data_IF_748776325069
#
_entry.id   IF_748776325069
#
_cell.length_a   1.000
_cell.length_b   1.000
_cell.length_c   1.000
_cell.angle_alpha   90.00
_cell.angle_beta   90.00
_cell.angle_gamma   90.00
#
_symmetry.space_group_name_H-M   'P 1'
#
loop_
_entity.id
_entity.type
_entity.pdbx_description
1 polymer ?
#
# COMPACT_ATOMS: atom_id res chain seq x y z
N UNK A 1 32.07 2.09 16.09
CA UNK A 1 31.67 3.31 15.51
C UNK A 1 30.61 3.14 15.25
N UNK A 2 29.19 3.84 16.33
CA UNK A 2 27.82 3.95 15.96
C UNK A 2 27.45 4.54 14.86
N UNK A 3 26.94 3.89 14.04
CA UNK A 3 26.30 4.31 12.41
C UNK A 3 25.37 5.45 12.92
N UNK A 4 25.97 6.59 12.54
CA UNK A 4 25.27 7.60 12.38
C UNK A 4 23.50 6.67 12.18
N UNK A 5 22.32 6.76 12.81
CA UNK A 5 20.81 6.66 12.50
C UNK A 5 20.56 7.35 11.44
N UNK A 6 20.22 6.67 10.05
CA UNK A 6 19.60 7.76 8.98
C UNK A 6 18.12 7.92 9.34
N UNK A 7 17.82 9.16 8.72
CA UNK A 7 16.69 9.68 8.98
C UNK A 7 15.60 8.91 8.35
N UNK A 8 14.90 8.68 9.05
CA UNK A 8 13.80 8.43 8.57
C UNK A 8 12.53 9.15 7.88
N UNK A 9 12.42 9.33 6.38
CA UNK A 9 11.21 9.93 5.63
C UNK A 9 9.96 9.26 5.44
N UNK A 10 8.65 10.10 5.94
CA UNK A 10 7.87 9.41 6.31
C UNK A 10 6.94 10.43 4.97
N UNK A 11 6.58 9.36 3.83
CA UNK A 11 5.86 9.58 2.95
C UNK A 11 4.26 8.76 2.58
N UNK A 12 3.37 9.84 2.00
CA UNK A 12 2.10 9.27 1.84
C UNK A 12 1.91 9.60 -0.12
N UNK A 13 1.21 8.62 -0.32
CA UNK A 13 1.09 8.00 -1.70
C UNK A 13 -0.06 7.29 -2.46
N UNK A 14 -0.68 7.22 -3.33
CA UNK A 14 -2.26 7.16 -3.36
C UNK A 14 -2.31 6.72 -5.31
N UNK A 15 -2.66 5.35 -5.27
CA UNK A 15 -2.82 4.37 -6.32
C UNK A 15 -4.30 5.55 -6.63
N UNK A 16 -4.52 6.81 -7.60
CA UNK A 16 -5.57 7.00 -8.08
C UNK A 16 -6.10 6.32 -8.97
N UNK A 17 -7.15 6.21 -9.00
CA UNK A 17 -8.06 5.19 -10.64
C UNK A 17 -8.86 5.68 -10.93
N UNK A 18 -9.08 5.37 -12.35
CA UNK A 18 -10.16 6.23 -13.53
C UNK A 18 -10.97 4.93 -13.44
N UNK A 19 -12.06 5.74 -14.37
CA UNK A 19 -13.46 4.69 -14.31
C UNK A 19 -13.02 3.46 -15.00
N UNK A 20 -12.14 3.48 -15.62
CA UNK A 20 -11.60 2.24 -16.29
C UNK A 20 -10.58 1.11 -15.38
N UNK A 21 -10.81 1.56 -14.02
CA UNK A 21 -9.52 0.96 -13.36
C UNK A 21 -8.39 0.94 -13.84
N UNK A 22 -7.80 2.40 -14.44
CA UNK A 22 -6.49 2.43 -14.95
C UNK A 22 -6.11 2.86 -13.02
N UNK A 23 -4.96 2.62 -13.14
CA UNK A 23 -3.81 3.15 -11.96
C UNK A 23 -2.69 4.45 -12.67
N UNK A 24 -2.91 6.05 -11.83
CA UNK A 24 -1.99 6.96 -12.35
C UNK A 24 -0.66 7.02 -11.63
N UNK A 25 0.24 6.91 -12.35
CA UNK A 25 1.83 7.16 -12.40
C UNK A 25 2.71 8.41 -12.48
N UNK A 26 2.89 9.09 -12.13
CA UNK A 26 3.82 10.48 -12.21
C UNK A 26 5.37 10.03 -12.43
N UNK A 27 5.89 10.59 -13.39
CA UNK A 27 7.38 10.43 -14.03
C UNK A 27 8.41 11.42 -13.08
N UNK A 28 9.13 10.89 -12.00
CA UNK A 28 9.94 11.65 -11.11
C UNK A 28 10.81 12.72 -12.62
N UNK A 29 10.98 14.20 -12.17
CA UNK A 29 11.01 15.69 -12.78
C UNK A 29 12.86 15.16 -12.91
N UNK A 30 13.45 15.42 -13.66
CA UNK A 30 14.52 16.08 -13.48
C UNK A 30 15.51 16.66 -12.66
N UNK A 31 16.47 16.43 -11.87
CA UNK A 31 16.90 16.57 -10.43
C UNK A 31 16.75 16.30 -8.91
N UNK A 32 15.76 15.37 -9.19
CA UNK A 32 15.16 14.95 -7.80
C UNK A 32 15.97 13.58 -8.29
N UNK A 33 16.44 12.43 -6.96
CA UNK A 33 16.91 11.41 -6.73
C UNK A 33 16.25 10.62 -7.74
N UNK A 34 16.96 10.07 -8.22
CA UNK A 34 16.22 8.26 -9.37
C UNK A 34 15.03 9.28 -10.56
N UNK A 35 15.65 10.50 -10.84
CA UNK A 35 14.64 11.08 -11.93
C UNK A 35 14.28 10.43 -13.54
N UNK A 36 13.27 10.65 -13.68
CA UNK A 36 12.76 9.46 -14.91
C UNK A 36 12.05 8.34 -14.57
N UNK A 37 12.37 7.79 -13.22
CA UNK A 37 11.99 6.52 -12.93
C UNK A 37 10.44 6.53 -12.33
N UNK A 38 9.08 6.17 -12.61
CA UNK A 38 7.82 6.40 -12.50
C UNK A 38 7.50 6.03 -11.00
N UNK A 39 6.58 6.17 -10.26
CA UNK A 39 6.05 6.76 -9.16
C UNK A 39 4.54 6.14 -8.94
N UNK A 40 4.04 6.36 -7.94
CA UNK A 40 2.45 6.59 -7.47
C UNK A 40 2.84 8.39 -7.18
N UNK A 41 1.77 8.60 -7.42
CA UNK A 41 1.77 10.37 -7.10
C UNK A 41 1.74 10.53 -5.14
N UNK A 42 2.58 11.33 -4.73
CA UNK A 42 2.17 11.45 -3.00
C UNK A 42 3.57 12.40 -2.64
N UNK A 43 3.72 12.57 -1.76
CA UNK A 43 4.73 13.47 -1.13
C UNK A 43 5.34 13.20 0.19
N UNK A 44 6.31 13.86 0.94
CA UNK A 44 6.31 14.12 2.56
C UNK A 44 5.30 14.12 3.07
N UNK A 45 4.65 13.20 4.25
CA UNK A 45 4.02 14.25 5.21
C UNK A 45 4.84 14.96 6.27
N UNK A 46 4.40 16.24 6.53
CA UNK A 46 4.66 17.13 7.20
C UNK A 46 4.26 16.67 9.01
N UNK A 47 5.46 17.26 9.73
CA UNK A 47 5.46 17.12 10.55
C UNK A 47 4.20 17.46 11.53
N UNK A 48 3.41 16.10 12.28
CA UNK A 48 2.16 16.21 13.35
C UNK A 48 0.97 16.02 12.01
N UNK A 49 1.49 15.94 10.95
CA UNK A 49 0.27 15.68 9.95
C UNK A 49 -0.45 14.29 9.60
N UNK A 50 -2.00 14.27 9.57
CA UNK A 50 -2.65 13.26 9.87
C UNK A 50 -2.14 13.03 8.02
N UNK A 51 -2.10 11.42 8.14
CA UNK A 51 -1.75 10.72 7.34
C UNK A 51 -2.93 10.94 5.95
N UNK A 52 -4.39 10.71 6.16
CA UNK A 52 -5.25 11.50 4.82
C UNK A 52 -4.89 12.13 4.30
N UNK A 53 -5.12 13.59 5.45
CA UNK A 53 -4.61 15.07 4.90
C UNK A 53 -3.89 15.19 4.30
N UNK A 54 -2.49 14.27 4.85
CA UNK A 54 -1.23 14.94 4.01
C UNK A 54 -1.48 14.14 2.96
N UNK A 55 -1.86 13.05 2.56
CA UNK A 55 -2.70 12.67 0.62
C UNK A 55 -3.16 13.63 -0.02
N UNK A 56 -4.42 13.90 0.79
CA UNK A 56 -5.37 14.83 0.15
C UNK A 56 -4.16 16.34 0.00
N UNK A 57 -3.56 16.60 0.30
CA UNK A 57 -2.46 18.03 -0.11
C UNK A 57 -1.59 17.97 -0.65
N UNK A 58 -1.15 16.66 -1.11
CA UNK A 58 0.11 16.01 -1.65
C UNK A 58 -0.81 16.13 -3.34
N UNK A 59 -1.95 15.16 -3.15
CA UNK A 59 -2.66 15.22 -4.65
C UNK A 59 -3.40 15.81 -5.16
N UNK A 60 -3.56 17.63 -4.15
CA UNK A 60 -4.14 18.59 -4.63
C UNK A 60 -2.86 19.39 -5.07
N UNK A 61 -1.51 19.60 -4.38
CA UNK A 61 -0.67 20.52 -5.03
C UNK A 61 -0.08 19.62 -6.11
N UNK A 62 0.57 18.29 -6.43
CA UNK A 62 1.04 17.80 -7.63
C UNK A 62 -0.09 17.54 -8.91
N UNK A 63 -1.54 16.89 -8.46
CA UNK A 63 -2.09 16.64 -9.61
C UNK A 63 -3.39 17.78 -9.80
N UNK A 64 -3.75 18.35 -8.82
CA UNK A 64 -4.99 19.58 -9.04
C UNK A 64 -6.23 19.01 -8.72
N UNK A 65 -6.30 17.58 -7.80
CA UNK A 65 -7.36 17.01 -8.10
C UNK A 65 -7.78 17.24 -6.49
N UNK A 66 -9.15 16.62 -6.10
CA UNK A 66 -9.45 16.85 -4.63
C UNK A 66 -10.24 15.77 -4.36
N UNK A 67 -9.93 14.76 -3.14
CA UNK A 67 -10.56 13.63 -2.62
C UNK A 67 -11.98 14.13 -2.37
N UNK A 68 -12.90 13.21 -2.94
CA UNK A 68 -14.31 13.41 -2.71
C UNK A 68 -15.06 12.47 -1.98
N UNK A 69 -14.06 11.37 -1.51
CA UNK A 69 -14.34 9.98 -0.19
C UNK A 69 -12.69 10.22 0.32
N UNK A 70 -13.04 9.36 2.03
CA UNK A 70 -12.05 9.28 2.21
C UNK A 70 -11.43 8.05 1.65
N UNK A 71 -9.96 8.03 1.52
CA UNK A 71 -9.03 6.96 0.50
C UNK A 71 -9.16 5.49 1.83
N UNK A 72 -8.94 4.72 1.19
CA UNK A 72 -8.78 3.24 2.18
C UNK A 72 -7.03 2.85 1.49
N UNK A 73 -6.70 2.29 2.69
CA UNK A 73 -5.41 1.90 3.26
C UNK A 73 -5.43 1.13 2.45
N UNK A 74 -3.74 0.57 1.51
CA UNK A 74 -3.58 -0.77 0.70
C UNK A 74 -2.16 -1.33 1.54
N UNK A 75 -1.01 -0.48 1.86
CA UNK A 75 -0.24 -1.42 2.20
C UNK A 75 0.80 -0.18 2.89
N UNK A 76 1.59 -0.51 4.06
CA UNK A 76 2.65 0.17 4.55
C UNK A 76 3.86 -0.35 4.01
N UNK A 77 5.30 0.47 3.18
CA UNK A 77 6.66 -0.34 2.95
C UNK A 77 7.22 0.93 3.33
N UNK A 78 8.22 0.20 3.96
CA UNK A 78 9.73 0.31 4.31
C UNK A 78 10.85 0.12 3.49
N UNK A 79 11.48 1.30 3.10
CA UNK A 79 12.37 0.75 1.98
C UNK A 79 13.94 2.08 2.13
N UNK A 80 14.93 1.16 2.24
CA UNK A 80 15.94 1.83 2.73
C UNK A 80 16.72 2.18 1.38
N UNK A 81 17.16 3.04 1.44
CA UNK A 81 17.93 4.24 0.46
C UNK A 81 19.30 4.62 0.73
N UNK A 82 19.99 4.83 0.26
CA UNK A 82 21.38 5.54 0.55
C UNK A 82 21.57 6.74 0.85
N UNK A 83 20.57 7.33 1.02
CA UNK A 83 20.43 8.42 2.13
C UNK A 83 19.76 8.66 3.13
N UNK A 84 18.25 7.74 3.07
CA UNK A 84 17.46 7.02 4.13
C UNK A 84 16.79 6.16 4.17
N UNK A 85 15.73 6.35 5.29
CA UNK A 85 14.77 4.80 5.02
C UNK A 85 13.57 5.83 4.67
N UNK A 86 12.55 5.44 4.09
CA UNK A 86 11.52 5.74 3.41
C UNK A 86 10.19 4.98 4.04
N UNK A 87 9.26 5.64 4.49
CA UNK A 87 8.20 4.12 4.77
C UNK A 87 7.11 5.67 4.21
N UNK A 88 6.49 4.53 3.60
CA UNK A 88 5.65 5.02 2.34
C UNK A 88 4.12 4.23 2.98
N UNK A 89 3.17 5.26 3.27
CA UNK A 89 1.72 4.75 3.76
C UNK A 89 1.27 4.73 2.16
N UNK A 90 0.55 3.68 1.86
CA UNK A 90 -0.18 3.46 0.74
C UNK A 90 -1.73 3.90 0.87
N UNK A 91 -1.81 4.80 -0.47
CA UNK A 91 -3.62 4.53 -0.25
C UNK A 91 -4.35 4.19 -1.55
N UNK A 92 -5.69 3.66 -1.28
CA UNK A 92 -6.31 3.66 -2.83
C UNK A 92 -7.21 4.95 -2.74
N UNK A 93 -6.99 5.32 -4.21
CA UNK A 93 -8.22 6.79 -4.33
C UNK A 93 -9.25 6.62 -5.40
N UNK A 94 -10.29 6.33 -5.41
CA UNK A 94 -11.02 6.04 -6.16
C UNK A 94 -12.29 6.92 -6.54
N UNK A 95 -12.47 8.17 -5.56
CA UNK A 95 -12.97 8.95 -5.59
C UNK A 95 -12.70 10.22 -5.53
N UNK A 96 -12.31 11.44 -6.56
CA UNK A 96 -11.76 12.50 -6.79
C UNK A 96 -12.71 13.64 -7.30
N UNK A 97 -12.84 14.58 -7.32
CA UNK A 97 -13.06 15.66 -8.30
C UNK A 97 -11.59 16.57 -8.93
N UNK A 98 -12.24 17.13 -10.15
CA UNK A 98 -10.41 17.69 -11.06
C UNK A 98 -10.16 16.58 -12.28
N UNK A 99 -8.94 16.72 -13.24
CA UNK A 99 -8.66 16.53 -14.28
C UNK A 99 -7.28 16.17 -13.47
N UNK A 100 -6.61 14.94 -13.34
CA UNK A 100 -5.55 15.28 -12.75
C UNK A 100 -4.46 15.52 -14.35
N UNK A 101 -3.63 16.57 -13.48
CA UNK A 101 -2.36 17.18 -14.48
C UNK A 101 -1.17 17.34 -13.69
N UNK A 102 0.06 17.39 -14.26
CA UNK A 102 1.71 17.43 -13.79
C UNK A 102 1.74 18.86 -13.52
N UNK A 103 1.40 19.03 -12.32
CA UNK A 103 1.56 20.49 -12.00
C UNK A 103 3.27 20.93 -11.44
N UNK A 104 3.47 19.88 -11.32
CA UNK A 104 5.31 19.81 -10.82
C UNK A 104 6.15 20.06 -12.26
N UNK A 105 5.67 19.80 -13.65
CA UNK A 105 6.07 19.44 -15.08
C UNK A 105 6.20 18.03 -14.65
N UNK A 106 6.17 17.23 -13.85
CA UNK A 106 6.10 16.02 -14.09
C UNK A 106 5.28 15.22 -15.15
N UNK A 107 5.72 14.11 -16.12
CA UNK A 107 4.39 13.41 -17.09
C UNK A 107 3.72 12.64 -16.33
N UNK A 108 2.44 11.90 -16.74
CA UNK A 108 1.22 11.49 -15.94
C UNK A 108 1.39 10.30 -16.84
N UNK A 109 0.97 9.10 -16.46
CA UNK A 109 -0.01 7.76 -17.41
C UNK A 109 -0.51 7.23 -16.39
N UNK A 110 -1.38 7.05 -17.20
CA UNK A 110 -2.17 5.79 -16.88
C UNK A 110 -1.93 4.20 -16.94
N UNK A 111 -2.04 3.38 -16.42
CA UNK A 111 -1.80 1.70 -16.57
C UNK A 111 -2.32 1.32 -16.18
N UNK A 112 -2.82 0.00 -16.73
CA UNK A 112 -3.53 -1.39 -16.00
C UNK A 112 -2.33 -1.89 -15.07
N UNK A 113 -3.20 -2.93 -14.43
CA UNK A 113 -2.25 -3.49 -13.40
C UNK A 113 -1.25 -4.31 -14.07
N UNK A 114 -1.65 -4.68 -15.55
CA UNK A 114 -0.95 -5.72 -16.48
C UNK A 114 0.23 -4.69 -16.70
N UNK A 115 0.03 -3.90 -17.18
CA UNK A 115 0.91 -2.23 -17.72
C UNK A 115 1.91 -2.07 -16.46
N UNK A 116 1.50 -2.13 -15.08
CA UNK A 116 2.15 -1.84 -14.05
C UNK A 116 3.49 -2.91 -13.79
N UNK A 117 3.52 -4.17 -14.15
CA UNK A 117 4.41 -4.93 -14.32
C UNK A 117 5.46 -4.71 -15.16
N UNK A 118 5.12 -4.09 -15.78
CA UNK A 118 6.28 -4.06 -17.20
C UNK A 118 6.90 -2.67 -17.21
N UNK A 119 6.56 -1.60 -16.21
CA UNK A 119 6.77 -0.18 -16.03
C UNK A 119 8.37 -0.51 -15.07
N UNK A 120 9.23 0.16 -15.58
CA UNK A 120 9.97 0.92 -14.59
C UNK A 120 9.63 1.69 -13.34
N UNK A 121 9.32 1.15 -12.44
CA UNK A 121 8.31 1.67 -11.00
C UNK A 121 9.87 1.62 -10.08
N UNK A 122 9.68 2.79 -9.37
CA UNK A 122 11.09 3.29 -8.24
C UNK A 122 10.88 1.63 -7.69
N UNK A 123 12.21 1.41 -6.90
CA UNK A 123 12.11 0.31 -5.98
C UNK A 123 11.02 -0.33 -4.71
N UNK A 124 10.65 1.02 -3.98
CA UNK A 124 9.79 0.74 -2.75
C UNK A 124 8.16 0.29 -3.55
N UNK A 125 8.07 0.53 -4.88
CA UNK A 125 6.61 0.17 -5.35
C UNK A 125 6.48 -0.99 -5.84
N UNK A 126 7.37 -2.12 -5.51
CA UNK A 126 7.21 -3.46 -5.92
C UNK A 126 6.19 -4.14 -5.31
N UNK A 127 5.99 -3.87 -3.84
CA UNK A 127 5.39 -4.54 -3.18
C UNK A 127 3.88 -4.10 -3.18
N UNK A 128 3.77 -2.68 -3.71
CA UNK A 128 2.43 -2.00 -3.39
C UNK A 128 1.27 -2.67 -4.64
N UNK A 129 2.34 -2.47 -6.05
CA UNK A 129 1.72 -3.73 -7.44
C UNK A 129 1.44 -4.76 -6.80
N UNK A 130 2.22 -5.36 -6.11
CA UNK A 130 1.76 -6.98 -5.62
C UNK A 130 0.62 -6.75 -4.70
N UNK A 131 0.26 -5.92 -3.97
CA UNK A 131 -0.77 -5.99 -2.90
C UNK A 131 -1.92 -4.69 -3.81
N UNK A 132 -2.14 -4.60 -4.93
CA UNK A 132 -2.92 -4.01 -5.63
C UNK A 132 -3.87 -5.25 -6.26
N UNK A 133 -3.00 -6.54 -7.21
CA UNK A 133 -3.75 -7.95 -7.17
C UNK A 133 -5.00 -8.53 -6.00
N UNK A 134 -4.80 -8.07 -4.56
CA UNK A 134 -4.90 -8.73 -3.65
C UNK A 134 -6.65 -7.98 -3.90
N UNK A 135 -7.44 -8.73 -3.63
CA UNK A 135 -9.18 -8.05 -3.56
C UNK A 135 -9.50 -7.61 -1.95
N UNK A 136 -10.11 -6.47 -1.61
CA UNK A 136 -11.00 -5.63 -0.47
C UNK A 136 -11.23 -6.81 0.25
N UNK A 137 -11.74 -7.97 -0.41
CA UNK A 137 -12.39 -9.12 0.56
C UNK A 137 -11.93 -10.68 -0.04
N UNK A 138 -11.29 -11.13 1.10
CA UNK A 138 -11.04 -12.39 0.80
C UNK A 138 -12.66 -13.58 0.73
N UNK A 139 -12.77 -13.47 -0.03
CA UNK A 139 -13.48 -14.92 -0.13
C UNK A 139 -13.21 -16.29 -0.80
N UNK A 140 -14.16 -16.85 -0.49
CA UNK A 140 -13.48 -18.75 -1.50
C UNK A 140 -13.88 -18.37 -3.14
N UNK A 141 -14.07 -17.65 -3.76
CA UNK A 141 -14.64 -17.00 -4.95
C UNK A 141 -13.08 -16.54 -5.58
N UNK A 142 -12.51 -16.15 -4.65
CA UNK A 142 -10.84 -15.41 -5.06
C UNK A 142 -10.09 -15.98 -4.30
N UNK A 143 -9.80 -17.33 -4.49
CA UNK A 143 -8.96 -18.17 -3.96
C UNK A 143 -8.25 -18.81 -5.38
N UNK A 144 -8.42 -18.29 -6.25
CA UNK A 144 -7.50 -18.22 -7.58
C UNK A 144 -6.18 -17.46 -7.85
N UNK A 145 -6.24 -16.44 -6.95
CA UNK A 145 -5.28 -14.88 -7.04
C UNK A 145 -4.48 -15.04 -6.26
N UNK A 146 -4.82 -16.46 -5.08
CA UNK A 146 -3.80 -16.51 -4.24
C UNK A 146 -3.92 -17.98 -3.32
N UNK A 147 -2.59 -17.97 -2.47
CA UNK A 147 -2.34 -19.34 -1.61
C UNK A 147 -2.91 -19.05 -0.12
N UNK A 148 -3.43 -19.66 0.46
CA UNK A 148 -3.44 -19.24 1.82
C UNK A 148 -2.92 -20.68 2.89
N UNK A 149 -1.91 -20.30 3.87
CA UNK A 149 -1.55 -21.28 4.02
C UNK A 149 -0.97 -20.48 5.95
N UNK A 150 -0.53 -21.95 6.08
CA UNK A 150 0.25 -21.45 7.80
C UNK A 150 1.57 -21.08 7.84
N UNK A 151 2.20 -21.03 6.63
CA UNK A 151 3.69 -21.00 6.34
C UNK A 151 4.04 -19.55 4.64
N UNK A 152 4.85 -18.95 4.54
CA UNK A 152 4.65 -18.43 3.68
C UNK A 152 6.01 -19.36 2.39
N UNK A 153 5.19 -19.86 1.60
CA UNK A 153 5.57 -21.03 0.58
C UNK A 153 5.22 -20.42 -0.46
N UNK A 154 6.27 -20.27 -1.81
CA UNK A 154 6.35 -19.99 -3.27
C UNK A 154 5.30 -21.10 -4.09
N UNK A 155 4.21 -20.09 -4.51
CA UNK A 155 3.34 -20.63 -5.36
C UNK A 155 4.35 -21.17 -6.60
N UNK A 156 3.96 -22.36 -7.11
CA UNK A 156 4.44 -22.37 -8.18
C UNK A 156 3.66 -22.05 -9.42
N UNK A 157 2.43 -21.88 -9.27
CA UNK A 157 1.78 -20.74 -10.46
C UNK A 157 1.70 -19.25 -10.17
N UNK A 158 2.31 -18.98 -9.18
CA UNK A 158 2.62 -17.80 -9.24
C UNK A 158 1.68 -16.67 -8.51
N UNK A 159 1.01 -17.37 -7.43
CA UNK A 159 0.09 -16.47 -7.02
C UNK A 159 0.61 -16.48 -5.53
N UNK A 160 -0.22 -14.86 -5.13
CA UNK A 160 -0.01 -14.57 -3.97
C UNK A 160 0.17 -15.48 -2.53
N UNK A 161 0.83 -15.24 -1.72
CA UNK A 161 1.34 -16.34 -0.66
C UNK A 161 0.48 -15.86 0.88
N UNK A 162 -0.42 -16.37 0.72
CA UNK A 162 -1.29 -15.65 2.20
C UNK A 162 -0.61 -16.35 3.96
N UNK A 163 -0.85 -16.08 4.67
CA UNK A 163 0.01 -16.81 5.99
C UNK A 163 -1.42 -16.07 6.78
N UNK A 164 -1.92 -16.99 8.02
CA UNK A 164 -2.45 -16.75 9.44
C UNK A 164 -1.74 -16.62 10.55
N UNK A 165 -1.93 -15.40 10.82
CA UNK A 165 -1.70 -14.86 12.41
C UNK A 165 -2.54 -14.94 13.37
N UNK A 166 -2.11 -15.23 14.07
CA UNK A 166 -2.98 -15.34 15.94
C UNK A 166 -2.52 -13.86 16.49
N UNK A 167 -1.55 -13.10 15.85
CA UNK A 167 -1.27 -11.98 16.54
C UNK A 167 -0.14 -11.15 16.04
N UNK A 168 0.74 -10.04 16.77
CA UNK A 168 1.85 -9.65 16.29
C UNK A 168 2.84 -10.61 15.98
N UNK A 169 3.61 -11.00 16.78
CA UNK A 169 4.71 -12.15 16.40
C UNK A 169 4.68 -12.60 15.06
N UNK A 170 3.27 -13.44 15.37
CA UNK A 170 3.40 -14.42 14.13
C UNK A 170 3.06 -13.74 12.72
N UNK A 171 2.56 -12.44 13.00
CA UNK A 171 2.45 -11.39 11.58
C UNK A 171 3.84 -11.15 11.24
N UNK A 172 4.77 -10.46 12.19
CA UNK A 172 5.90 -10.88 11.91
C UNK A 172 7.06 -11.40 11.48
N UNK A 173 7.03 -12.51 12.09
CA UNK A 173 7.66 -13.72 11.30
C UNK A 173 7.23 -14.49 10.11
N UNK A 174 6.02 -14.19 9.71
CA UNK A 174 5.39 -14.18 8.41
C UNK A 174 6.10 -13.38 7.41
N UNK A 175 5.83 -11.92 7.73
CA UNK A 175 6.04 -10.90 7.05
C UNK A 175 7.96 -11.10 6.59
N UNK A 176 8.48 -11.30 7.43
CA UNK A 176 10.14 -11.92 7.62
C UNK A 176 10.53 -13.14 6.64
N UNK A 177 9.51 -13.85 6.92
CA UNK A 177 9.28 -15.13 5.64
C UNK A 177 8.87 -15.34 4.35
N UNK A 178 8.08 -13.93 4.30
CA UNK A 178 7.90 -13.75 2.56
C UNK A 178 6.83 -13.89 2.16
N UNK A 179 5.93 -13.52 3.37
CA UNK A 179 4.67 -14.07 3.02
C UNK A 179 3.89 -12.76 2.04
N UNK A 180 2.99 -12.34 1.08
CA UNK A 180 2.83 -11.58 0.72
C UNK A 180 1.99 -10.44 1.10
N UNK A 181 0.91 -11.49 2.18
CA UNK A 181 -0.27 -10.99 2.83
C UNK A 181 -0.71 -11.50 4.00
N UNK A 182 -1.32 -11.12 5.07
CA UNK A 182 -1.62 -11.68 6.19
C UNK A 182 -3.17 -11.70 6.52
N UNK A 183 -3.47 -13.01 7.01
CA UNK A 183 -5.12 -12.99 7.36
C UNK A 183 -4.98 -13.02 9.00
N UNK A 184 -5.37 -12.53 9.62
CA UNK A 184 -6.03 -12.57 11.32
C UNK A 184 -6.85 -13.21 11.16
N UNK A 185 -6.65 -14.24 12.07
CA UNK A 185 -7.61 -15.51 12.30
C UNK A 185 -8.66 -14.87 13.85
N UNK A 186 -8.10 -14.43 14.91
CA UNK A 186 -9.15 -14.23 16.06
C UNK A 186 -9.90 -12.83 15.78
N UNK A 187 -10.65 -12.43 16.92
CA UNK A 187 -11.10 -11.18 16.90
C UNK A 187 -9.98 -10.55 17.81
N UNK A 188 -9.28 -10.35 17.38
CA UNK A 188 -7.88 -9.20 18.17
C UNK A 188 -8.72 -7.90 18.38
N UNK A 189 -7.91 -7.56 19.64
CA UNK A 189 -8.57 -6.05 20.29
C UNK A 189 -8.44 -4.53 18.81
N UNK A 190 -8.88 -3.81 18.67
CA UNK A 190 -8.71 -2.80 17.81
C UNK A 190 -7.30 -2.33 17.55
N UNK A 191 -6.75 -2.00 19.04
CA UNK A 191 -5.18 -1.47 19.11
C UNK A 191 -4.69 -2.64 18.63
N UNK A 192 -4.94 -3.76 18.62
CA UNK A 192 -4.06 -4.93 18.58
C UNK A 192 -3.77 -4.59 16.68
N UNK A 193 -4.76 -5.06 16.13
CA UNK A 193 -5.05 -4.59 14.45
C UNK A 193 -4.25 -3.76 13.82
N UNK A 194 -4.63 -2.35 14.56
CA UNK A 194 -3.94 -1.25 14.39
C UNK A 194 -2.38 -1.48 14.79
N UNK A 195 -1.90 -2.17 15.05
CA UNK A 195 -0.41 -2.06 15.63
C UNK A 195 -0.08 -3.11 14.67
N UNK A 196 -0.13 -4.18 14.15
CA UNK A 196 -0.07 -4.98 13.19
C UNK A 196 0.07 -4.30 12.02
N UNK A 197 -1.10 -3.42 11.77
CA UNK A 197 -1.41 -2.72 10.39
C UNK A 197 -0.04 -1.65 10.49
N UNK A 198 0.47 -1.11 11.59
CA UNK A 198 1.22 -0.18 11.53
C UNK A 198 2.93 -0.49 11.51
N UNK A 199 2.87 -1.93 11.90
CA UNK A 199 4.46 -2.46 12.41
C UNK A 199 4.49 -3.29 11.13
N UNK A 200 3.67 -4.28 10.28
CA UNK A 200 3.70 -5.27 9.25
C UNK A 200 3.47 -4.41 7.99
N UNK A 201 4.87 -4.72 7.23
CA UNK A 201 4.71 -3.87 5.82
C UNK A 201 4.14 -4.61 4.51
N UNK A 202 3.36 -5.47 4.87
CA UNK A 202 2.18 -6.11 3.89
C UNK A 202 1.03 -6.09 4.12
N UNK A 203 0.18 -6.59 2.99
CA UNK A 203 -1.33 -5.98 3.79
C UNK A 203 -1.98 -7.06 4.25
N UNK A 204 -3.14 -6.34 5.53
CA UNK A 204 -3.58 -7.08 6.66
C UNK A 204 -5.28 -7.36 6.13
N UNK A 205 -5.31 -8.69 6.31
CA UNK A 205 -6.92 -9.02 6.42
C UNK A 205 -7.27 -9.43 8.12
N UNK A 206 -8.51 -8.61 8.12
CA UNK A 206 -9.06 -8.45 9.52
C UNK A 206 -10.40 -9.40 9.45
N UNK A 207 -10.34 -10.54 10.37
CA UNK A 207 -11.64 -11.11 9.89
C UNK A 207 -13.02 -10.40 11.10
N UNK A 208 -14.07 -11.01 10.69
CA UNK A 208 -15.62 -9.99 11.56
C UNK A 208 -15.76 -8.78 11.83
N UNK A 209 -14.85 -7.81 11.31
CA UNK A 209 -15.32 -6.69 11.01
C UNK A 209 -16.29 -6.32 9.96
N UNK A 210 -16.68 -4.92 9.66
CA UNK A 210 -17.21 -4.45 8.67
C UNK A 210 -16.07 -3.99 7.78
N UNK A 211 -16.03 -3.88 6.58
CA UNK A 211 -14.85 -3.29 6.05
C UNK A 211 -14.12 -1.95 6.28
N UNK A 212 -15.09 -1.16 6.67
CA UNK A 212 -15.38 0.40 6.93
C UNK A 212 -13.92 0.70 8.13
N UNK A 213 -14.47 -0.33 9.50
CA UNK A 213 -13.91 -0.68 10.47
C UNK A 213 -12.86 -1.17 10.38
N UNK A 214 -12.22 -1.98 9.13
CA UNK A 214 -10.81 -2.05 9.06
C UNK A 214 -10.21 -1.67 8.49
N UNK A 215 -10.55 -0.62 7.86
CA UNK A 215 -10.04 0.62 6.73
C UNK A 215 -9.52 1.44 7.93
N UNK A 216 -10.29 1.74 8.85
CA UNK A 216 -10.24 3.04 10.13
C UNK A 216 -9.06 2.02 10.75
N UNK A 217 -9.01 0.68 10.81
CA UNK A 217 -7.89 0.28 11.64
C UNK A 217 -6.55 0.18 10.97
N UNK A 218 -6.29 0.43 9.82
CA UNK A 218 -5.58 0.03 8.98
C UNK A 218 -5.29 -0.95 8.49
N UNK A 219 -6.25 -2.03 7.91
CA UNK A 219 -6.21 -2.99 7.50
C UNK A 219 -6.47 -2.70 5.53
N UNK A 220 -5.90 -3.35 5.25
CA UNK A 220 -6.14 -3.74 3.33
C UNK A 220 -7.61 -4.39 3.20
N UNK A 221 -8.31 -5.07 3.97
CA UNK A 221 -9.38 -5.30 3.52
C UNK A 221 -10.12 -6.66 4.85
N UNK A 222 -10.99 -6.89 4.57
CA UNK A 222 -11.92 -8.32 5.38
C UNK A 222 -11.67 -9.84 5.17
N UNK A 223 -11.27 -10.62 5.86
CA UNK A 223 -11.44 -12.17 5.22
C UNK A 223 -12.85 -12.59 5.93
N UNK A 224 -13.50 -13.24 5.01
CA UNK A 224 -14.55 -13.78 4.65
C UNK A 224 -14.92 -15.76 4.59
N UNK A 225 -13.66 -16.15 4.59
CA UNK A 225 -12.92 -17.36 3.84
C UNK A 225 -13.23 -17.90 5.39
N UNK A 226 -12.91 -17.58 6.80
CA UNK A 226 -12.25 -17.88 8.24
C UNK A 226 -13.81 -18.32 8.80
N UNK A 227 -14.68 -18.01 8.39
CA UNK A 227 -16.22 -17.47 9.34
C UNK A 227 -16.43 -19.24 9.94
#
# INVERSE_FOLDING_TARGET
MTRAKKPLIHVVAGTVTDLARRMLIAQRPPGKHLAGGWEFPGGKLESGEDRRLGLARELREELGITLSAPPRPLIRVRHAYDYGDVLIDMWVVRQYSGEPRGLDGQALRWCTQDELESVELLPADGPIVAALRLPERLTHASTQAYVLGRSAEPDAAGRLSGVWCLGLAEAMAASDAGADFLVLRNELPPGEIKSICELVPIPVYAPGLRIEEAWELGATGVDEIGG
#
